data_IF_155366171104
#
_entry.id   IF_155366171104
#
_cell.length_a   1.000
_cell.length_b   1.000
_cell.length_c   1.000
_cell.angle_alpha   90.00
_cell.angle_beta   90.00
_cell.angle_gamma   90.00
#
_symmetry.space_group_name_H-M   'P 1'
#
loop_
_entity.id
_entity.type
_entity.pdbx_description
1 polymer ?
#
# COMPACT_ATOMS: atom_id res chain seq x y z
N UNK A 1 -22.17 3.31 -40.75
CA UNK A 1 -21.06 3.68 -39.71
C UNK A 1 -19.91 4.13 -40.97
N UNK A 2 -19.17 5.11 -41.59
CA UNK A 2 -18.42 5.27 -42.67
C UNK A 2 -17.07 4.33 -42.54
N UNK A 3 -16.92 3.90 -43.60
CA UNK A 3 -15.28 3.27 -43.89
C UNK A 3 -14.21 3.68 -42.90
N UNK A 4 -14.01 5.32 -43.27
CA UNK A 4 -13.06 5.94 -42.24
C UNK A 4 -12.84 5.81 -40.82
N UNK A 5 -14.23 5.31 -40.07
CA UNK A 5 -14.00 5.24 -38.95
C UNK A 5 -13.89 3.49 -38.70
N UNK A 6 -14.32 2.57 -39.36
CA UNK A 6 -14.03 1.06 -39.35
C UNK A 6 -12.30 1.12 -39.78
N UNK A 7 -11.75 1.81 -40.57
CA UNK A 7 -9.99 1.57 -40.68
C UNK A 7 -9.64 2.78 -39.38
N UNK A 8 -10.02 3.71 -38.49
CA UNK A 8 -9.33 4.56 -37.77
C UNK A 8 -9.52 3.38 -36.53
N UNK A 9 -10.31 2.20 -36.41
CA UNK A 9 -10.37 1.27 -35.22
C UNK A 9 -9.73 0.15 -36.19
N UNK A 10 -9.56 -0.13 -36.95
CA UNK A 10 -8.39 -1.32 -37.08
C UNK A 10 -7.27 -1.21 -36.75
N UNK A 11 -6.85 0.25 -37.41
CA UNK A 11 -5.46 0.91 -37.10
C UNK A 11 -5.12 1.16 -35.44
N UNK A 12 -6.51 1.30 -35.04
CA UNK A 12 -5.84 1.12 -33.30
C UNK A 12 -5.36 -0.25 -32.91
N UNK A 13 -6.33 -1.07 -33.22
CA UNK A 13 -6.45 -2.43 -33.09
C UNK A 13 -5.50 -3.14 -33.22
N UNK A 14 -4.28 -3.16 -34.33
CA UNK A 14 -2.70 -3.19 -34.57
C UNK A 14 -1.68 -2.35 -34.12
N UNK A 15 -2.22 -1.31 -32.90
CA UNK A 15 -0.91 -0.85 -32.02
C UNK A 15 -0.53 -2.12 -31.04
N UNK A 16 1.01 -1.35 -30.53
CA UNK A 16 1.26 -2.21 -29.77
C UNK A 16 0.55 -2.53 -28.53
N UNK A 17 0.12 -1.31 -28.05
CA UNK A 17 -0.56 -0.84 -26.85
C UNK A 17 -1.97 -1.64 -26.59
N UNK A 18 -2.50 -1.78 -28.11
CA UNK A 18 -3.72 -2.54 -28.11
C UNK A 18 -3.27 -4.35 -28.25
N UNK A 19 -2.63 -4.59 -28.55
CA UNK A 19 -1.76 -5.77 -28.69
C UNK A 19 -2.24 -5.71 -26.98
N UNK A 20 -1.04 -5.21 -25.93
CA UNK A 20 -0.70 -5.44 -25.08
C UNK A 20 -1.96 -6.06 -24.34
N UNK A 21 -2.78 -4.50 -24.19
CA UNK A 21 -3.77 -4.52 -23.66
C UNK A 21 -4.92 -5.79 -23.40
N UNK A 22 -5.02 -6.67 -24.59
CA UNK A 22 -6.03 -7.25 -25.16
C UNK A 22 -4.96 -8.34 -24.91
N UNK A 23 -3.73 -9.03 -24.71
CA UNK A 23 -2.97 -9.98 -23.94
C UNK A 23 -3.39 -9.94 -22.89
N UNK A 24 -3.19 -9.03 -22.09
CA UNK A 24 -3.77 -8.80 -20.48
C UNK A 24 -5.29 -9.06 -20.36
N UNK A 25 -5.95 -8.57 -20.99
CA UNK A 25 -8.16 -9.77 -21.37
C UNK A 25 -7.81 -10.95 -20.96
N UNK A 26 -6.28 -11.70 -22.07
CA UNK A 26 -6.70 -12.98 -22.11
C UNK A 26 -6.02 -13.64 -20.82
N UNK A 27 -4.97 -13.10 -19.96
CA UNK A 27 -4.90 -13.34 -19.39
C UNK A 27 -5.59 -13.44 -17.76
N UNK A 28 -6.00 -12.43 -17.85
CA UNK A 28 -7.23 -12.57 -16.57
C UNK A 28 -8.56 -13.25 -17.07
N UNK A 29 -8.61 -13.93 -18.65
CA UNK A 29 -9.46 -15.17 -18.52
C UNK A 29 -8.60 -16.36 -19.02
N UNK A 30 -8.10 -16.57 -18.56
CA UNK A 30 -6.97 -18.14 -17.95
C UNK A 30 -6.53 -18.49 -19.77
N UNK A 31 -6.90 -17.51 -20.99
CA UNK A 31 -6.12 -17.95 -22.44
C UNK A 31 -4.70 -17.74 -22.61
N UNK A 32 -3.93 -17.87 -21.83
CA UNK A 32 -1.89 -17.59 -21.49
C UNK A 32 -1.38 -18.21 -23.06
N UNK A 33 -2.21 -18.87 -23.51
CA UNK A 33 -1.81 -18.82 -25.38
C UNK A 33 -1.62 -17.37 -26.23
N UNK A 34 -3.53 -17.27 -26.29
CA UNK A 34 -3.21 -16.20 -26.91
C UNK A 34 -2.97 -14.96 -26.14
N UNK A 35 -2.50 -14.43 -24.92
CA UNK A 35 -1.99 -13.75 -24.37
C UNK A 35 -0.53 -13.63 -24.69
N UNK A 36 0.25 -14.76 -24.57
CA UNK A 36 2.03 -14.63 -25.37
C UNK A 36 1.60 -14.12 -26.72
N UNK A 37 0.88 -14.45 -27.49
CA UNK A 37 0.56 -14.11 -29.37
C UNK A 37 0.76 -13.22 -28.77
N UNK A 38 -0.52 -12.16 -28.44
CA UNK A 38 -0.15 -10.67 -28.54
C UNK A 38 0.81 -10.18 -27.80
N UNK A 39 1.17 -10.45 -26.65
CA UNK A 39 2.48 -9.62 -26.33
C UNK A 39 3.71 -9.79 -27.43
N UNK A 40 3.68 -10.84 -28.02
CA UNK A 40 4.84 -11.25 -29.11
C UNK A 40 4.40 -10.16 -30.51
N UNK A 41 3.00 -10.23 -30.47
CA UNK A 41 2.75 -8.78 -31.43
C UNK A 41 3.05 -7.09 -30.84
N UNK A 42 2.71 -6.90 -29.57
CA UNK A 42 2.73 -5.89 -29.01
C UNK A 42 4.63 -5.93 -29.37
N UNK A 43 5.72 -6.36 -28.78
CA UNK A 43 7.27 -5.88 -28.71
C UNK A 43 7.43 -5.98 -30.55
N UNK A 44 6.46 -6.74 -30.99
CA UNK A 44 7.14 -6.85 -32.64
C UNK A 44 6.92 -5.33 -33.45
N UNK A 45 5.97 -4.80 -32.91
CA UNK A 45 5.45 -3.05 -33.31
C UNK A 45 5.94 -2.42 -32.38
N UNK A 46 6.39 -2.86 -31.38
CA UNK A 46 7.47 -1.63 -30.47
C UNK A 46 8.67 -2.31 -29.72
N UNK A 47 9.50 -2.91 -30.71
CA UNK A 47 10.68 -3.31 -29.90
C UNK A 47 11.64 -2.89 -29.13
N UNK A 48 11.79 -1.08 -29.51
CA UNK A 48 12.56 -0.67 -28.52
C UNK A 48 12.28 0.11 -27.06
N UNK A 49 10.68 -0.19 -26.98
CA UNK A 49 10.18 0.53 -25.59
C UNK A 49 10.57 -0.62 -24.49
N UNK A 50 11.43 -0.27 -23.10
CA UNK A 50 11.71 -1.30 -22.33
C UNK A 50 10.86 -1.30 -21.40
N UNK A 51 9.60 -0.40 -21.36
CA UNK A 51 8.14 -0.22 -20.49
C UNK A 51 7.49 -1.16 -20.61
N UNK A 52 7.15 -1.57 -22.12
CA UNK A 52 6.28 -2.43 -22.71
C UNK A 52 7.38 -3.77 -21.73
N UNK A 53 8.40 -4.26 -22.78
CA UNK A 53 8.77 -5.74 -22.18
C UNK A 53 8.76 -5.76 -20.39
N UNK A 54 9.06 -4.67 -19.39
CA UNK A 54 8.89 -4.67 -18.08
C UNK A 54 7.43 -5.26 -18.03
N UNK A 55 6.26 -4.40 -18.23
CA UNK A 55 4.51 -4.70 -17.84
C UNK A 55 4.35 -5.75 -18.54
N UNK A 56 5.04 -6.60 -19.47
CA UNK A 56 4.71 -8.06 -19.94
C UNK A 56 5.29 -8.98 -18.93
N UNK A 57 6.47 -8.55 -18.20
CA UNK A 57 7.02 -9.55 -17.69
C UNK A 57 6.15 -9.11 -16.01
N UNK A 58 5.88 -8.19 -15.41
CA UNK A 58 4.81 -8.12 -14.21
C UNK A 58 3.73 -8.86 -14.41
N UNK A 59 2.72 -8.29 -15.34
CA UNK A 59 1.60 -9.29 -15.54
C UNK A 59 1.92 -10.58 -16.12
N UNK A 60 2.88 -11.10 -16.55
CA UNK A 60 3.43 -12.86 -17.14
C UNK A 60 3.42 -13.26 -15.15
N UNK A 61 4.12 -12.79 -14.54
CA UNK A 61 4.59 -13.13 -13.32
C UNK A 61 3.40 -12.76 -12.64
N UNK A 62 2.34 -11.76 -12.07
CA UNK A 62 1.14 -12.05 -11.92
C UNK A 62 0.01 -13.23 -11.80
N UNK A 63 0.83 -13.93 -13.10
CA UNK A 63 -0.52 -15.11 -13.56
C UNK A 63 0.44 -16.27 -13.44
N UNK A 64 1.57 -16.46 -12.23
CA UNK A 64 2.48 -17.63 -11.94
C UNK A 64 3.34 -18.04 -13.43
N UNK A 65 3.41 -17.08 -14.20
CA UNK A 65 4.01 -17.65 -15.59
C UNK A 65 5.64 -16.06 -15.68
N UNK A 66 5.93 -16.46 -14.55
CA UNK A 66 7.27 -15.75 -14.41
C UNK A 66 8.66 -15.96 -15.15
N UNK A 67 8.88 -17.11 -15.59
CA UNK A 67 9.64 -17.86 -16.41
C UNK A 67 9.65 -17.52 -17.79
N UNK A 68 8.42 -17.37 -18.49
CA UNK A 68 8.09 -16.76 -19.36
C UNK A 68 7.76 -14.95 -19.76
N UNK A 69 8.14 -14.64 -18.56
CA UNK A 69 8.22 -13.36 -18.48
C UNK A 69 9.55 -12.75 -18.76
N UNK A 70 10.49 -13.05 -18.27
CA UNK A 70 11.85 -13.31 -18.00
C UNK A 70 12.54 -13.76 -19.34
N UNK A 71 11.69 -14.42 -20.26
CA UNK A 71 12.27 -14.10 -21.50
C UNK A 71 11.96 -12.96 -22.45
N UNK A 72 11.27 -12.04 -22.15
CA UNK A 72 10.65 -10.42 -22.29
C UNK A 72 11.73 -9.71 -22.08
N UNK A 73 12.15 -9.46 -20.43
CA UNK A 73 12.96 -8.82 -20.27
C UNK A 73 14.55 -9.36 -20.78
N UNK A 74 15.02 -10.59 -20.82
CA UNK A 74 16.04 -10.39 -21.57
C UNK A 74 15.97 -10.02 -23.22
N UNK A 75 14.70 -10.31 -23.52
CA UNK A 75 14.94 -9.33 -25.51
C UNK A 75 14.96 -7.91 -24.97
N UNK A 76 14.69 -7.18 -24.19
CA UNK A 76 14.77 -5.58 -23.66
C UNK A 76 16.52 -5.55 -24.11
N UNK A 77 17.25 -6.45 -23.73
CA UNK A 77 18.65 -6.33 -23.54
C UNK A 77 19.23 -6.39 -25.27
N UNK A 78 18.40 -6.30 -25.99
CA UNK A 78 18.56 -5.88 -27.50
C UNK A 78 18.01 -4.56 -28.15
N UNK A 79 17.84 -4.15 -27.42
CA UNK A 79 17.41 -2.00 -27.41
C UNK A 79 18.88 -2.01 -27.23
N UNK A 80 19.23 -0.64 -28.47
CA UNK A 80 20.84 -0.33 -28.58
C UNK A 80 20.52 0.77 -27.62
N UNK A 81 20.91 1.54 -26.98
CA UNK A 81 21.17 2.96 -26.10
C UNK A 81 22.59 3.07 -25.18
N UNK A 82 22.42 4.53 -25.38
CA UNK A 82 23.51 4.51 -23.86
C UNK A 82 23.47 6.02 -23.07
N UNK A 83 21.76 6.58 -23.16
CA UNK A 83 21.11 7.44 -22.64
C UNK A 83 21.01 7.29 -21.20
N UNK A 84 20.80 7.99 -19.77
CA UNK A 84 20.68 7.69 -19.01
C UNK A 84 19.76 6.81 -18.38
N UNK A 85 18.38 6.84 -19.59
CA UNK A 85 17.12 6.49 -19.55
C UNK A 85 17.54 4.63 -19.73
N UNK A 86 18.35 4.57 -20.67
CA UNK A 86 18.07 3.33 -21.26
C UNK A 86 19.75 2.85 -20.53
N UNK A 87 20.41 3.09 -19.88
CA UNK A 87 21.40 2.54 -18.30
C UNK A 87 20.15 2.46 -16.98
N UNK A 88 19.25 3.07 -16.62
CA UNK A 88 18.21 3.02 -15.95
C UNK A 88 17.42 1.68 -15.50
N UNK A 89 16.30 2.11 -17.24
CA UNK A 89 15.77 0.90 -17.98
C UNK A 89 16.73 -0.68 -17.27
N UNK A 90 17.74 -1.17 -18.05
CA UNK A 90 18.82 -2.08 -18.10
C UNK A 90 18.95 -2.78 -16.50
N UNK A 91 19.10 -1.53 -15.80
CA UNK A 91 19.39 -1.64 -14.10
C UNK A 91 18.40 -2.20 -13.67
N UNK A 92 17.13 -1.67 -14.12
CA UNK A 92 15.59 -2.12 -13.55
C UNK A 92 15.23 -3.91 -14.14
N UNK A 93 15.86 -3.88 -15.31
CA UNK A 93 16.01 -5.57 -15.62
C UNK A 93 16.25 -6.17 -14.75
N UNK A 94 17.65 -5.85 -14.84
CA UNK A 94 18.54 -6.91 -14.37
C UNK A 94 18.35 -7.15 -12.85
N UNK A 95 18.03 -6.02 -12.30
CA UNK A 95 16.93 -6.35 -10.87
C UNK A 95 16.01 -6.95 -10.79
N UNK A 96 15.03 -7.07 -11.81
CA UNK A 96 13.36 -8.45 -12.25
C UNK A 96 14.08 -9.42 -12.03
N UNK A 97 15.84 -9.90 -12.92
CA UNK A 97 16.09 -11.50 -13.01
C UNK A 97 17.14 -11.59 -11.62
N UNK A 98 17.05 -10.18 -10.79
CA UNK A 98 17.89 -11.05 -9.74
C UNK A 98 19.33 -10.99 -9.88
N UNK A 99 19.50 -10.18 -10.71
CA UNK A 99 21.36 -10.20 -10.82
C UNK A 99 21.84 -8.92 -10.69
N UNK A 100 21.63 -8.22 -9.03
CA UNK A 100 21.54 -7.79 -8.55
C UNK A 100 23.22 -6.61 -8.76
N UNK A 101 24.10 -7.65 -9.03
CA UNK A 101 25.39 -6.49 -9.36
C UNK A 101 25.67 -6.16 -10.70
N UNK A 102 25.21 -6.36 -11.74
CA UNK A 102 24.51 -6.17 -13.29
C UNK A 102 23.45 -4.82 -12.48
N UNK A 103 22.87 -4.94 -12.44
CA UNK A 103 21.57 -4.11 -11.66
C UNK A 103 22.59 -2.47 -11.26
N UNK A 104 23.24 -3.07 -10.51
CA UNK A 104 23.96 -1.45 -9.62
C UNK A 104 25.09 -1.36 -10.62
N UNK A 105 25.92 -1.88 -11.20
CA UNK A 105 26.37 -1.05 -12.51
C UNK A 105 25.77 -0.74 -13.85
N UNK A 106 24.87 -0.92 -14.18
CA UNK A 106 23.41 0.06 -15.08
C UNK A 106 23.13 1.09 -14.66
N UNK A 107 22.77 0.90 -13.13
CA UNK A 107 22.18 2.00 -12.45
C UNK A 107 22.87 3.28 -12.09
N UNK A 108 24.27 2.54 -11.28
CA UNK A 108 25.39 3.69 -11.26
C UNK A 108 26.04 4.04 -12.52
N UNK A 109 26.24 3.62 -13.75
CA UNK A 109 26.00 4.38 -14.70
C UNK A 109 24.92 5.44 -15.64
N UNK A 110 23.96 5.06 -14.75
CA UNK A 110 22.61 6.20 -14.98
C UNK A 110 23.07 7.28 -14.30
N UNK A 111 23.27 7.00 -13.19
CA UNK A 111 23.39 8.18 -11.87
C UNK A 111 24.83 8.75 -12.47
N UNK A 112 26.08 8.32 -13.19
CA UNK A 112 27.22 9.50 -13.57
C UNK A 112 26.31 10.34 -14.96
N UNK A 113 25.04 10.08 -15.61
CA UNK A 113 24.56 10.90 -16.65
C UNK A 113 23.23 11.51 -15.78
N UNK A 114 23.36 11.35 -14.50
CA UNK A 114 22.18 12.70 -13.88
C UNK A 114 20.54 11.70 -13.33
N UNK A 115 20.77 10.63 -13.91
CA UNK A 115 19.19 9.75 -14.07
C UNK A 115 18.90 9.91 -12.41
N UNK A 116 17.94 10.90 -12.07
CA UNK A 116 17.68 10.75 -10.79
C UNK A 116 16.63 9.60 -10.12
N UNK A 117 15.69 8.93 -11.26
CA UNK A 117 15.30 7.25 -10.84
C UNK A 117 15.72 6.32 -10.88
N UNK A 118 17.41 6.39 -11.17
CA UNK A 118 18.19 5.23 -10.61
C UNK A 118 18.54 5.30 -9.25
N UNK A 119 18.38 6.36 -8.25
CA UNK A 119 18.27 6.19 -7.22
C UNK A 119 17.03 5.14 -6.68
N UNK A 120 16.14 5.47 -6.79
CA UNK A 120 15.28 4.70 -6.57
C UNK A 120 15.42 3.34 -6.79
N UNK A 121 16.22 2.96 -8.07
CA UNK A 121 16.47 1.39 -8.50
C UNK A 121 17.16 0.87 -7.92
N UNK A 122 18.15 1.86 -7.26
CA UNK A 122 19.58 1.35 -6.02
C UNK A 122 18.60 0.93 -5.00
N UNK A 123 17.81 1.47 -4.35
CA UNK A 123 16.81 1.33 -2.99
C UNK A 123 16.83 -0.12 -3.62
N UNK A 124 15.76 -0.55 -4.57
CA UNK A 124 14.85 -1.37 -4.35
C UNK A 124 16.30 -2.65 -4.53
N UNK A 125 17.36 -2.18 -5.48
CA UNK A 125 18.33 -3.33 -5.01
C UNK A 125 18.82 -3.68 -3.79
N UNK A 126 19.42 -2.90 -2.92
CA UNK A 126 19.59 -3.04 -1.86
C UNK A 126 18.70 -3.24 -0.86
N UNK A 127 17.44 -2.64 -0.76
CA UNK A 127 16.40 -3.37 0.03
C UNK A 127 16.19 -5.00 0.02
N UNK A 128 16.09 -5.66 -1.28
CA UNK A 128 16.28 -7.14 -2.14
C UNK A 128 17.84 -7.77 -1.51
N UNK A 129 18.66 -6.95 -1.51
CA UNK A 129 19.77 -7.60 -0.51
C UNK A 129 19.72 -7.65 0.49
N UNK A 130 18.76 -6.95 1.46
CA UNK A 130 18.59 -6.71 2.74
C UNK A 130 19.84 -6.23 3.45
N UNK A 131 20.20 -4.60 3.09
CA UNK A 131 21.00 -3.97 3.28
C UNK A 131 19.75 -2.65 3.54
N UNK A 132 18.74 -2.24 4.55
CA UNK A 132 17.73 -1.11 4.37
C UNK A 132 18.67 0.16 5.24
N UNK A 133 19.73 0.31 5.34
CA UNK A 133 20.50 1.57 5.82
C UNK A 133 21.31 1.83 4.47
N UNK A 134 21.14 1.23 3.48
CA UNK A 134 21.93 1.50 1.96
C UNK A 134 21.07 2.37 1.30
N UNK A 135 19.51 1.09 1.51
CA UNK A 135 18.38 1.37 0.76
C UNK A 135 17.90 2.83 0.83
N UNK A 136 18.13 3.07 2.15
CA UNK A 136 17.51 4.19 2.97
C UNK A 136 17.79 5.58 2.13
N UNK A 137 19.29 5.34 2.60
CA UNK A 137 19.81 6.90 1.93
C UNK A 137 19.34 6.94 0.11
N UNK A 138 19.58 5.99 -0.58
CA UNK A 138 19.41 6.25 -2.26
C UNK A 138 17.31 6.74 -1.86
N UNK A 139 16.94 6.00 -1.43
CA UNK A 139 15.30 6.41 -1.16
C UNK A 139 15.74 7.74 -0.69
N UNK A 140 15.99 8.22 -0.02
CA UNK A 140 16.08 9.71 0.35
C UNK A 140 16.78 11.09 -0.64
N UNK A 141 17.78 10.07 -1.56
CA UNK A 141 18.00 10.94 -2.08
C UNK A 141 17.10 10.95 -3.36
N UNK A 142 16.04 10.02 -3.51
CA UNK A 142 15.06 10.06 -4.99
C UNK A 142 14.08 11.33 -4.94
N UNK A 143 13.69 11.11 -3.41
CA UNK A 143 12.66 11.77 -2.51
C UNK A 143 12.82 13.27 -2.54
N UNK A 144 13.96 13.28 -1.91
CA UNK A 144 14.90 14.59 -2.04
C UNK A 144 15.01 15.61 -3.31
N UNK A 145 14.91 14.70 -4.56
CA UNK A 145 15.10 15.27 -5.86
C UNK A 145 13.74 16.05 -6.62
N UNK A 146 12.52 16.31 -5.31
CA UNK A 146 11.44 16.39 -6.09
C UNK A 146 11.08 15.33 -6.76
N UNK A 147 11.01 14.13 -6.93
CA UNK A 147 10.32 13.08 -7.71
C UNK A 147 9.92 12.13 -6.79
N UNK A 148 9.61 12.34 -5.54
CA UNK A 148 8.80 11.30 -4.83
C UNK A 148 7.62 10.80 -5.48
N UNK A 149 7.32 9.31 -5.27
CA UNK A 149 6.20 8.82 -5.71
C UNK A 149 6.38 7.94 -3.92
N UNK A 150 4.65 7.30 -4.06
CA UNK A 150 4.01 6.90 -2.92
C UNK A 150 4.71 5.33 -2.41
N UNK A 151 5.55 4.76 -3.21
CA UNK A 151 6.05 3.37 -3.18
C UNK A 151 7.46 4.08 -2.59
N UNK A 152 7.80 4.64 -2.87
CA UNK A 152 9.07 5.66 -2.08
C UNK A 152 8.88 5.75 -0.58
N UNK A 153 8.07 6.83 -0.93
CA UNK A 153 7.15 6.64 1.02
C UNK A 153 6.92 5.46 1.59
N UNK A 154 6.41 4.84 0.95
CA UNK A 154 5.93 3.50 1.83
C UNK A 154 7.18 2.69 2.34
N UNK A 155 8.38 2.42 1.61
CA UNK A 155 9.81 2.00 1.66
C UNK A 155 10.61 2.84 3.06
N UNK A 156 10.47 4.09 2.74
CA UNK A 156 11.03 4.88 3.70
C UNK A 156 10.02 4.45 4.88
N UNK A 157 8.84 4.45 5.12
CA UNK A 157 8.05 4.19 6.57
C UNK A 157 8.14 3.04 6.96
N UNK A 158 8.07 1.91 6.57
CA UNK A 158 8.95 0.54 6.12
C UNK A 158 9.63 0.49 7.05
N UNK A 159 11.01 1.12 6.63
CA UNK A 159 12.46 1.08 7.10
C UNK A 159 12.58 1.81 8.87
N UNK A 160 11.53 2.99 8.69
CA UNK A 160 11.60 3.59 9.62
C UNK A 160 10.74 2.64 10.98
N UNK A 161 9.35 1.91 10.66
CA UNK A 161 9.14 0.74 11.30
C UNK A 161 9.84 -0.28 11.39
N UNK A 162 10.74 -0.80 10.83
CA UNK A 162 11.96 -1.74 11.34
C UNK A 162 12.75 -1.34 12.49
N UNK A 163 13.03 0.08 12.56
CA UNK A 163 13.91 0.84 13.71
C UNK A 163 13.26 1.04 14.62
N UNK A 164 12.08 0.73 14.60
CA UNK A 164 10.83 0.76 16.04
C UNK A 164 10.66 2.39 16.05
N UNK A 165 10.72 2.77 15.13
CA UNK A 165 10.78 4.51 14.87
C UNK A 165 8.92 4.66 14.44
N UNK A 166 7.89 4.33 14.88
CA UNK A 166 6.65 4.31 14.07
C UNK A 166 6.37 5.90 13.98
N UNK A 167 6.77 6.59 14.80
CA UNK A 167 6.36 7.95 15.08
C UNK A 167 7.13 8.95 13.41
N UNK A 168 8.11 8.42 13.00
CA UNK A 168 9.22 8.67 12.14
C UNK A 168 8.37 8.12 10.95
N UNK A 169 7.78 7.33 10.99
CA UNK A 169 7.31 6.14 10.02
C UNK A 169 6.03 6.67 9.51
N UNK A 170 5.28 7.13 10.11
CA UNK A 170 3.80 8.20 10.11
C UNK A 170 4.51 9.42 9.20
N UNK A 171 5.67 9.87 9.09
CA UNK A 171 5.74 10.87 8.72
C UNK A 171 5.83 10.47 6.88
N UNK A 172 6.75 9.46 6.42
CA UNK A 172 6.20 9.05 5.19
C UNK A 172 5.36 8.79 5.00
N UNK A 173 4.51 7.78 5.16
CA UNK A 173 3.39 7.22 5.33
C UNK A 173 2.12 7.93 5.09
N UNK A 174 1.74 9.21 5.59
CA UNK A 174 0.92 10.31 5.51
C UNK A 174 1.10 10.81 4.39
N UNK A 175 2.57 11.45 3.78
CA UNK A 175 3.24 12.23 2.88
C UNK A 175 2.71 10.89 1.41
N UNK A 176 3.25 9.74 1.59
CA UNK A 176 2.58 9.06 0.55
C UNK A 176 1.18 8.58 0.32
N UNK A 177 -0.10 8.46 1.35
CA UNK A 177 -1.18 8.46 1.09
C UNK A 177 -2.32 9.76 0.55
N UNK A 178 -1.12 10.78 0.76
CA UNK A 178 -2.00 12.31 0.61
C UNK A 178 -1.43 12.70 -1.01
N UNK A 179 -0.64 11.56 -2.20
CA UNK A 179 -0.38 12.13 -2.84
C UNK A 179 -1.30 12.05 -4.18
N UNK A 180 -0.88 12.57 -5.44
CA UNK A 180 -2.16 12.49 -6.15
C UNK A 180 -2.31 11.04 -6.96
N UNK A 181 -1.11 9.92 -7.06
CA UNK A 181 -0.95 9.04 -8.29
C UNK A 181 -0.82 8.12 -6.82
N UNK A 182 -1.70 7.28 -6.27
CA UNK A 182 -1.12 6.24 -4.79
C UNK A 182 -1.39 4.93 -5.67
N UNK A 183 -0.23 4.34 -6.05
CA UNK A 183 -0.16 3.08 -6.59
C UNK A 183 -0.59 1.57 -5.81
N UNK A 184 0.45 2.45 -4.42
CA UNK A 184 0.07 1.14 -3.01
C UNK A 184 -0.67 1.67 -2.28
N UNK A 185 -1.28 1.98 -2.25
CA UNK A 185 -3.05 2.75 -1.26
C UNK A 185 -3.50 1.47 -0.54
N UNK A 186 -3.25 0.11 -0.89
CA UNK A 186 -3.47 -1.13 0.04
C UNK A 186 -2.32 -0.87 1.48
N UNK A 187 -0.73 -0.86 0.94
CA UNK A 187 0.11 -1.45 1.88
C UNK A 187 0.35 0.05 2.62
N UNK A 188 0.34 1.47 2.13
CA UNK A 188 0.21 2.34 2.51
C UNK A 188 -0.55 2.90 3.93
N UNK A 189 -2.29 2.26 3.38
CA UNK A 189 -3.22 2.05 5.01
C UNK A 189 -2.81 1.12 5.71
N UNK A 190 -2.45 -0.02 5.41
CA UNK A 190 -2.05 -1.48 6.54
C UNK A 190 -0.63 -0.80 7.40
N UNK A 191 0.22 0.31 6.80
CA UNK A 191 1.48 0.33 7.73
C UNK A 191 0.70 1.89 8.16
N UNK A 192 0.13 2.16 8.31
CA UNK A 192 -0.85 3.61 8.99
C UNK A 192 -1.68 3.40 10.10
N UNK A 193 -2.30 1.99 9.83
CA UNK A 193 -2.89 1.28 10.82
C UNK A 193 -1.79 1.03 11.84
N UNK A 194 -0.82 0.21 11.21
CA UNK A 194 0.15 -0.49 12.37
C UNK A 194 0.94 0.53 13.41
N UNK A 195 0.83 1.82 12.58
CA UNK A 195 1.91 2.87 12.97
C UNK A 195 0.80 3.75 14.76
N UNK A 196 -0.22 4.04 13.95
CA UNK A 196 -1.03 4.95 14.76
C UNK A 196 -0.94 3.71 15.71
N UNK A 197 -1.43 2.29 15.87
CA UNK A 197 -1.64 1.61 17.27
C UNK A 197 -0.20 1.58 17.78
N UNK A 198 0.89 1.76 17.21
CA UNK A 198 1.80 1.44 18.27
C UNK A 198 2.34 2.92 18.47
N UNK A 199 1.66 3.91 18.05
CA UNK A 199 2.01 5.51 18.44
C UNK A 199 0.71 5.77 19.78
N UNK A 200 -0.28 4.44 19.57
CA UNK A 200 -1.58 4.82 20.51
C UNK A 200 -2.42 5.65 20.28
N UNK A 201 -2.44 6.11 19.04
CA UNK A 201 -3.17 6.87 17.91
C UNK A 201 -4.67 6.07 17.43
N UNK A 202 -5.35 5.81 18.07
CA UNK A 202 -6.44 4.41 18.45
C UNK A 202 -7.16 5.30 16.98
N UNK A 203 -7.52 7.18 17.22
CA UNK A 203 -8.22 7.83 16.53
C UNK A 203 -8.32 7.78 15.43
N UNK A 204 -6.65 7.89 15.07
CA UNK A 204 -6.26 8.07 13.56
C UNK A 204 -6.42 6.60 12.58
N UNK A 205 -5.82 5.10 13.63
CA UNK A 205 -6.03 3.93 12.98
C UNK A 205 -7.79 3.69 12.95
N UNK A 206 -8.35 4.17 13.63
CA UNK A 206 -9.84 3.73 13.33
C UNK A 206 -10.54 4.31 12.09
N UNK A 207 -10.21 5.55 11.83
CA UNK A 207 -10.32 6.29 10.73
C UNK A 207 -9.78 5.49 9.21
N UNK A 208 -8.94 5.33 9.58
CA UNK A 208 -8.08 4.40 8.48
C UNK A 208 -8.48 2.63 8.17
N UNK A 209 -8.70 2.20 9.29
CA UNK A 209 -9.63 0.66 9.48
C UNK A 209 -10.40 1.07 8.15
N UNK A 210 -11.48 1.45 9.15
CA UNK A 210 -13.07 2.10 8.29
C UNK A 210 -12.92 2.36 7.16
N UNK A 211 -12.13 2.76 6.41
CA UNK A 211 -11.89 3.13 4.80
C UNK A 211 -11.47 1.88 4.25
N UNK A 212 -10.27 1.27 4.71
CA UNK A 212 -10.13 0.02 4.33
C UNK A 212 -10.60 -0.92 4.31
N UNK A 213 -11.51 -1.24 5.32
CA UNK A 213 -12.49 -2.23 4.95
C UNK A 213 -13.43 -1.95 3.72
N UNK A 214 -13.90 -0.71 4.17
CA UNK A 214 -14.59 -0.85 2.76
C UNK A 214 -14.36 -0.95 0.98
N UNK A 215 -12.96 -0.42 1.07
CA UNK A 215 -12.11 -0.39 -0.61
C UNK A 215 -11.84 -1.85 -0.65
N UNK A 216 -11.61 -2.58 0.78
CA UNK A 216 -10.85 -3.92 0.53
C UNK A 216 -11.61 -5.08 1.61
N UNK A 217 -12.88 -5.43 1.36
CA UNK A 217 -13.97 -6.05 1.93
C UNK A 217 -13.76 -7.26 2.50
N UNK A 218 -12.71 -8.20 1.56
CA UNK A 218 -12.12 -9.78 1.41
C UNK A 218 -10.84 -10.18 2.41
N UNK A 219 -10.04 -8.66 3.12
CA UNK A 219 -9.21 -8.55 3.70
C UNK A 219 -9.52 -9.39 5.45
N UNK A 220 -9.66 -10.62 5.34
CA UNK A 220 -9.94 -11.04 6.77
C UNK A 220 -9.31 -10.67 8.19
N UNK A 221 -8.23 -9.96 7.70
CA UNK A 221 -6.94 -9.26 8.79
C UNK A 221 -7.26 -7.98 9.21
N UNK A 222 -7.92 -7.17 8.57
CA UNK A 222 -8.09 -6.01 8.67
C UNK A 222 -9.95 -5.90 8.99
N UNK A 223 -10.39 -6.85 8.69
CA UNK A 223 -12.06 -7.11 9.63
C UNK A 223 -11.75 -7.43 10.89
N UNK A 224 -10.46 -8.25 10.99
CA UNK A 224 -10.21 -8.53 12.65
C UNK A 224 -9.66 -7.46 13.21
N UNK A 225 -9.01 -6.47 12.28
CA UNK A 225 -8.67 -5.10 13.01
C UNK A 225 -9.54 -4.10 13.33
N UNK A 226 -10.49 -4.09 12.63
CA UNK A 226 -11.82 -3.20 12.31
C UNK A 226 -12.36 -3.42 13.75
N UNK A 227 -12.93 -5.24 14.40
CA UNK A 227 -13.60 -5.34 14.78
C UNK A 227 -12.73 -4.89 16.26
N UNK A 228 -11.45 -5.43 16.38
CA UNK A 228 -10.77 -4.59 17.67
C UNK A 228 -10.31 -3.19 17.82
N UNK A 229 -10.40 -2.60 16.79
CA UNK A 229 -10.28 -1.24 16.82
C UNK A 229 -11.56 -0.39 17.28
N UNK A 230 -12.97 -0.85 16.74
CA UNK A 230 -14.13 -0.50 17.14
C UNK A 230 -14.80 -1.01 18.64
N UNK A 231 -14.21 -2.13 18.81
CA UNK A 231 -14.27 -2.38 20.47
C UNK A 231 -13.58 -1.28 21.11
N UNK A 232 -12.28 -1.10 21.21
CA UNK A 232 -11.88 -0.06 21.77
C UNK A 232 -12.23 1.09 21.92
N UNK A 233 -13.14 1.73 21.25
CA UNK A 233 -13.45 2.58 20.54
C UNK A 233 -14.73 3.20 20.90
N UNK A 234 -15.63 2.13 21.42
CA UNK A 234 -16.59 2.01 21.73
C UNK A 234 -16.64 1.85 23.59
N UNK A 235 -15.46 1.74 24.11
CA UNK A 235 -15.07 1.71 25.59
C UNK A 235 -14.36 2.81 26.14
N UNK A 236 -14.19 3.40 25.07
CA UNK A 236 -13.30 4.78 25.20
C UNK A 236 -14.55 5.83 25.11
N UNK A 237 -15.76 5.68 24.46
CA UNK A 237 -16.16 6.88 24.55
C UNK A 237 -17.09 7.37 25.60
N UNK A 238 -17.05 8.33 26.16
CA UNK A 238 -17.59 8.83 27.45
C UNK A 238 -19.38 8.33 27.59
N UNK A 239 -19.07 8.18 28.30
CA UNK A 239 -20.69 7.05 29.38
C UNK A 239 -21.47 8.69 29.24
N UNK A 240 -22.23 8.55 28.30
CA UNK A 240 -23.22 9.82 28.60
C UNK A 240 -24.33 9.37 29.52
N UNK A 241 -23.83 10.27 30.58
CA UNK A 241 -24.82 9.85 32.26
C UNK A 241 -26.24 10.55 31.46
N UNK A 242 -27.56 9.73 31.35
CA UNK A 242 -28.59 9.91 31.22
C UNK A 242 -28.96 10.10 32.68
N UNK A 243 -29.21 10.92 33.09
CA UNK A 243 -29.74 11.48 34.14
C UNK A 243 -31.19 11.20 33.85
N UNK A 244 -32.35 10.20 34.07
CA UNK A 244 -33.18 9.76 33.82
C UNK A 244 -33.75 11.10 35.25
N UNK A 245 -34.47 11.84 34.92
CA UNK A 245 -34.99 12.85 35.79
C UNK A 245 -36.40 11.77 36.84
N UNK A 246 -36.08 11.52 38.08
CA UNK A 246 -36.70 10.83 38.73
C UNK A 246 -38.04 11.75 39.28
N UNK A 247 -38.55 11.63 38.61
CA UNK A 247 -39.95 13.16 38.91
C UNK A 247 -40.54 12.39 40.59
N UNK A 248 -39.86 13.48 41.54
CA UNK A 248 -40.80 13.04 42.46
C UNK A 248 -42.25 13.43 42.44
N UNK A 249 -43.50 11.76 42.10
CA UNK A 249 -44.71 12.64 42.55
C UNK A 249 -44.72 12.61 44.14
N UNK A 250 -45.18 13.69 44.71
CA UNK A 250 -45.62 13.87 46.10
C UNK A 250 -46.59 13.71 46.28
N UNK A 251 -46.79 12.61 47.06
CA UNK A 251 -48.40 12.28 47.42
C UNK A 251 -48.49 12.94 48.99
N UNK A 252 -48.99 13.87 49.31
CA UNK A 252 -48.94 14.40 50.97
C UNK A 252 -50.69 13.62 51.26
N UNK A 253 -50.57 12.54 52.58
CA UNK A 253 -51.32 12.04 53.42
C UNK A 253 -50.70 12.24 54.86
N UNK A 254 -51.68 12.85 55.52
CA UNK A 254 -52.02 13.61 56.88
C UNK A 254 -51.71 12.60 57.84
N UNK A 255 -50.86 12.43 58.89
CA UNK A 255 -51.67 12.61 60.33
C UNK A 255 -52.01 11.31 60.98
N UNK A 256 -51.31 9.96 62.10
CA UNK A 256 -51.66 10.28 63.54
C UNK A 256 -50.81 9.41 63.94
N UNK A 257 -50.20 10.71 65.46
CA UNK A 257 -50.11 9.97 66.68
C UNK A 257 -49.08 9.00 66.93
N UNK A 258 -47.86 9.26 67.92
CA UNK A 258 -47.35 9.03 68.84
C UNK A 258 -47.97 8.06 70.19
N UNK A 259 -46.96 7.54 70.64
CA UNK A 259 -45.88 7.53 71.45
C UNK A 259 -45.97 6.70 72.37
N UNK A 260 -44.49 5.46 72.53
CA UNK A 260 -43.79 4.51 73.66
C UNK A 260 -42.94 4.08 73.83
N UNK A 261 -41.89 4.17 74.35
CA UNK A 261 -40.99 3.98 75.27
C UNK A 261 -40.48 2.54 75.21
N UNK A 262 -39.02 2.85 75.04
CA UNK A 262 -37.69 2.24 75.82
C UNK A 262 -37.35 1.33 75.85
N UNK A 263 -35.79 0.50 75.91
CA UNK A 263 -34.78 -0.07 76.70
C UNK A 263 -34.03 -0.23 75.87
N UNK A 264 -32.69 0.31 76.22
CA UNK A 264 -31.32 -0.18 75.92
C UNK A 264 -31.18 -0.89 77.41
N UNK A 265 -29.89 -1.86 77.60
CA UNK A 265 -28.84 -1.90 77.03
C UNK A 265 -27.97 -3.46 76.92
N UNK A 266 -27.06 -3.44 76.45
CA UNK A 266 -25.37 -3.83 77.11
C UNK A 266 -24.95 -4.75 76.23
N UNK A 267 -23.68 -4.56 75.73
CA UNK A 267 -22.43 -5.52 76.10
C UNK A 267 -21.99 -7.01 76.11
N UNK A 268 -21.12 -6.77 75.02
CA UNK A 268 -20.21 -7.81 75.70
C UNK A 268 -19.80 -8.60 74.60
N UNK A 269 -18.06 -7.82 73.66
CA UNK A 269 -16.95 -8.64 74.15
C UNK A 269 -16.98 -10.20 73.72
N UNK A 270 -15.75 -10.23 72.67
CA UNK A 270 -14.67 -11.69 72.51
C UNK A 270 -15.05 -12.68 72.71
N UNK A 271 -14.80 -13.26 70.94
CA UNK A 271 -13.15 -13.62 71.49
C UNK A 271 -12.54 -13.47 69.61
#
# INVERSE_FOLDING_TARGET
MSAKKTRLLTVRLESADAYYLRGCVYLKQGDTESAVSDFDKAVKNNSSDYELYVNIYENLSAYDMTEKGEEYLNKAFDIKGNSAGDYAWRGRIYYYLGQYDNAKTELKSALDKESVIANLYIAQVYEAQGDPEIAEVYYQNYVNSGNADSQAMNALGEIEMAKGNYSGALTYLEQGIAMENVTNRRELMQNLIICYEYTSDFNSAWNVVQEYVQVYPDDASAQREYIFLKNRMEQTAPVENTEEAVTEDTQTVEDTQTPEEAQTPEEAQTV
#
